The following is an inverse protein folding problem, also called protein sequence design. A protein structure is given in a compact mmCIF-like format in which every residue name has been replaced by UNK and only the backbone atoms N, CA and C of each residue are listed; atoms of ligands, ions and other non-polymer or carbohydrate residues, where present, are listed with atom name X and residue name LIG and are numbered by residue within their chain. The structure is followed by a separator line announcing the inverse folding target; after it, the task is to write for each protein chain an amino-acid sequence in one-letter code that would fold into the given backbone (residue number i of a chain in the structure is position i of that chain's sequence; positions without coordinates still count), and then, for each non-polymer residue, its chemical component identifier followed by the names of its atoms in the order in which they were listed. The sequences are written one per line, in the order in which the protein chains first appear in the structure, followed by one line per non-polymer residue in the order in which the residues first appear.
data_IF_586817555509
#
_entry.id   IF_586817555509
#
_cell.length_a   1.000
_cell.length_b   1.000
_cell.length_c   1.000
_cell.angle_alpha   90.00
_cell.angle_beta   90.00
_cell.angle_gamma   90.00
#
_symmetry.space_group_name_H-M   'P 1'
#
loop_
_entity.id
_entity.type
_entity.pdbx_description
1 polymer ?
#
# COMPACT_ATOMS: atom_id res chain seq x y z
N UNK A 1 -16.58 -2.69 9.79
CA UNK A 1 -17.21 -3.29 8.12
C UNK A 1 -17.16 -2.69 7.14
N UNK A 2 -17.01 -2.72 6.01
CA UNK A 2 -17.04 -2.11 4.89
C UNK A 2 -18.46 -1.89 4.52
N UNK A 3 -18.58 -0.72 4.05
CA UNK A 3 -19.88 -0.44 3.71
C UNK A 3 -20.65 -1.15 2.18
N UNK A 4 -21.21 -1.80 2.30
CA UNK A 4 -22.32 -2.32 0.72
C UNK A 4 -21.98 -1.84 -0.15
N UNK A 5 -21.77 -0.60 -0.07
CA UNK A 5 -21.66 0.17 -1.77
C UNK A 5 -20.22 0.39 -1.88
N UNK A 6 -19.29 0.54 -0.99
CA UNK A 6 -17.76 0.00 -1.46
C UNK A 6 -17.26 -0.89 -2.10
N UNK A 7 -16.77 -0.94 -2.78
CA UNK A 7 -15.79 -1.67 -3.35
C UNK A 7 -14.91 -2.53 -2.27
N UNK A 8 -15.40 -3.94 -2.07
CA UNK A 8 -14.03 -4.74 -1.08
C UNK A 8 -12.79 -4.80 -2.37
N UNK A 9 -11.55 -4.22 -1.53
CA UNK A 9 -10.41 -4.10 -1.94
C UNK A 9 -9.65 -6.27 -2.22
N UNK A 10 -10.39 -6.49 -1.07
CA UNK A 10 -9.22 -8.00 -1.17
C UNK A 10 -9.47 -8.99 -2.50
N UNK A 11 -8.44 -9.33 -3.51
CA UNK A 11 -8.55 -9.94 -4.25
C UNK A 11 -8.33 -9.48 -5.37
N UNK A 12 -8.26 -7.45 -5.23
CA UNK A 12 -7.77 -6.75 -6.15
C UNK A 12 -6.30 -6.67 -6.86
N UNK A 13 -5.83 -6.12 -7.69
CA UNK A 13 -4.72 -6.39 -8.37
C UNK A 13 -3.94 -4.93 -7.65
N UNK A 14 -2.90 -5.20 -7.12
CA UNK A 14 -2.28 -4.01 -7.12
C UNK A 14 -0.85 -3.58 -7.68
N UNK A 15 -1.11 -1.81 -8.49
CA UNK A 15 -0.38 -1.57 -9.61
C UNK A 15 0.55 -0.58 -8.58
N UNK A 16 1.68 -0.33 -9.62
CA UNK A 16 3.05 0.37 -8.55
C UNK A 16 2.68 1.81 -9.31
N UNK A 17 3.17 2.93 -9.40
CA UNK A 17 3.65 4.00 -10.16
C UNK A 17 3.77 3.58 -11.64
N UNK A 18 4.90 2.57 -11.49
CA UNK A 18 5.28 2.26 -14.01
C UNK A 18 3.94 1.77 -14.14
N UNK A 19 2.84 1.37 -13.48
CA UNK A 19 1.66 0.28 -14.11
C UNK A 19 2.36 -0.89 -14.08
N UNK A 20 2.78 -1.78 -13.42
CA UNK A 20 3.54 -3.23 -13.27
C UNK A 20 2.79 -3.40 -12.19
N UNK A 21 2.30 -4.68 -12.05
CA UNK A 21 2.14 -5.27 -11.24
C UNK A 21 2.46 -5.53 -9.82
N UNK A 22 2.28 -5.00 -8.59
CA UNK A 22 2.84 -5.11 -7.65
C UNK A 22 2.53 -6.06 -6.60
N UNK A 23 1.39 -6.86 -7.04
CA UNK A 23 0.77 -7.94 -5.98
C UNK A 23 -0.63 -7.99 -6.10
N UNK A 24 -1.18 -8.68 -5.01
CA UNK A 24 -2.47 -7.87 -5.00
C UNK A 24 -2.72 -8.31 -3.10
N UNK A 25 -4.12 -7.78 -3.13
CA UNK A 25 -4.40 -7.23 -1.37
C UNK A 25 -5.30 -8.80 -1.12
N UNK A 26 -4.07 -9.49 0.08
CA UNK A 26 -4.85 -10.45 0.50
C UNK A 26 -5.76 -10.30 1.64
N UNK A 27 -5.71 -8.62 2.52
CA UNK A 27 -6.43 -8.79 3.36
C UNK A 27 -6.62 -7.53 4.15
N UNK A 28 -7.80 -6.83 4.65
CA UNK A 28 -7.21 -5.77 5.06
C UNK A 28 -7.41 -4.95 6.25
N UNK A 29 -6.44 -4.01 6.96
CA UNK A 29 -6.49 -3.73 8.27
C UNK A 29 -7.23 -2.73 8.37
N UNK A 30 -8.43 -3.14 9.55
CA UNK A 30 -9.54 -1.82 9.94
C UNK A 30 -9.46 -1.15 10.92
N UNK A 31 -9.15 0.60 11.12
CA UNK A 31 -10.02 0.64 12.71
C UNK A 31 -10.58 0.63 13.48
N UNK A 32 -10.89 -0.04 14.52
CA UNK A 32 -12.55 -0.76 15.20
C UNK A 32 -13.04 0.12 15.67
N UNK A 33 -12.70 1.72 16.11
CA UNK A 33 -13.23 2.30 16.28
C UNK A 33 -13.64 3.01 15.82
N UNK A 34 -13.23 3.22 14.15
CA UNK A 34 -13.57 4.26 13.33
C UNK A 34 -14.62 3.36 12.01
N UNK A 35 -13.77 2.32 12.28
CA UNK A 35 -15.00 1.25 10.88
C UNK A 35 -13.75 1.44 9.49
N UNK A 36 -12.91 2.48 9.66
CA UNK A 36 -12.22 2.67 8.68
C UNK A 36 -11.32 1.44 8.30
N UNK A 37 -10.35 1.27 7.09
CA UNK A 37 -9.82 0.75 6.48
C UNK A 37 -8.19 1.52 6.72
N UNK A 38 -7.00 1.00 7.67
CA UNK A 38 -5.88 1.98 7.75
C UNK A 38 -4.99 1.19 6.92
N UNK A 39 -4.89 0.13 6.59
CA UNK A 39 -3.86 -0.42 5.88
C UNK A 39 -4.53 -1.54 4.58
N UNK A 40 -3.78 -1.96 3.78
CA UNK A 40 -4.14 -2.94 2.54
C UNK A 40 -3.22 -4.09 2.69
N UNK A 41 -3.20 -4.86 3.22
CA UNK A 41 -2.06 -6.28 3.31
C UNK A 41 -1.87 -6.63 1.93
N UNK A 42 -0.94 -6.77 1.68
CA UNK A 42 -0.89 -6.85 -0.18
C UNK A 42 0.15 -8.22 0.24
N UNK A 43 -0.03 -9.20 -0.86
CA UNK A 43 1.18 -10.33 -1.06
C UNK A 43 1.45 -9.93 -2.52
N UNK A 44 3.20 -9.39 -2.53
CA UNK A 44 3.67 -9.30 -3.24
C UNK A 44 3.88 -10.25 -4.49
N UNK A 45 4.34 -9.60 -5.76
CA UNK A 45 4.35 -10.64 -7.09
C UNK A 45 5.81 -12.00 -6.81
N UNK A 46 6.33 -11.91 -5.62
CA UNK A 46 7.33 -12.64 -5.12
C UNK A 46 7.50 -13.28 -4.01
N UNK A 47 5.62 -13.04 -3.48
CA UNK A 47 5.49 -13.89 -2.41
C UNK A 47 5.38 -13.25 -0.92
N UNK A 48 5.87 -11.82 -0.83
CA UNK A 48 6.38 -11.40 0.57
C UNK A 48 5.18 -10.63 0.88
N UNK A 49 4.60 -10.49 1.90
CA UNK A 49 3.66 -9.90 2.22
C UNK A 49 3.79 -8.35 3.20
N UNK A 50 3.49 -7.47 2.54
CA UNK A 50 3.65 -6.14 3.17
C UNK A 50 2.19 -5.29 3.45
N UNK A 51 2.55 -4.19 4.36
CA UNK A 51 1.16 -3.47 4.14
C UNK A 51 1.14 -1.76 3.22
N UNK A 52 0.25 -1.31 2.86
CA UNK A 52 0.56 -0.20 2.45
C UNK A 52 -0.37 0.56 3.02
N UNK A 53 -0.70 1.46 3.31
CA UNK A 53 -0.97 3.04 3.86
C UNK A 53 -2.25 2.91 3.16
N UNK A 54 -3.25 2.61 3.82
CA UNK A 54 -5.05 3.04 2.32
C UNK A 54 -5.12 4.72 2.02
N UNK A 55 -5.00 5.53 2.59
CA UNK A 55 -4.90 6.50 2.12
C UNK A 55 -4.09 7.22 0.84
N UNK A 56 -2.95 6.16 0.47
CA UNK A 56 -2.29 6.26 -0.52
C UNK A 56 -3.06 5.70 -1.93
N UNK A 57 -3.50 4.77 -1.72
CA UNK A 57 -4.20 3.86 -2.62
C UNK A 57 -5.53 4.78 -3.22
N UNK A 58 -5.19 4.30 -4.77
CA UNK A 58 -6.24 5.38 -5.91
C UNK A 58 -7.06 3.35 -6.06
N UNK A 59 -8.67 3.39 -6.32
CA UNK A 59 -9.16 2.76 -6.08
C UNK A 59 -9.94 2.37 -7.26
N UNK A 60 -9.58 2.31 -8.51
CA UNK A 60 -10.43 1.75 -9.38
C UNK A 60 -11.97 0.64 -9.66
N UNK A 61 -13.10 0.98 -9.69
CA UNK A 61 -13.93 0.84 -9.73
C UNK A 61 -14.09 0.00 -11.01
N UNK A 62 -14.01 0.58 -11.76
CA UNK A 62 -14.11 0.54 -12.69
C UNK A 62 -13.49 -0.88 -13.72
N UNK A 63 -12.15 -0.98 -13.16
CA UNK A 63 -10.95 -1.53 -14.12
C UNK A 63 -10.99 -3.05 -12.62
N UNK A 64 -11.36 -2.70 -11.30
CA UNK A 64 -10.91 -3.94 -10.53
C UNK A 64 -9.79 -3.57 -9.63
N UNK A 65 -8.52 -2.58 -9.44
CA UNK A 65 -7.47 -2.52 -9.65
C UNK A 65 -7.40 -1.26 -8.51
N UNK A 66 -5.78 -1.18 -7.99
CA UNK A 66 -6.05 -0.60 -7.10
C UNK A 66 -4.15 0.38 -7.15
N UNK A 67 -3.94 1.57 -7.44
CA UNK A 67 -2.76 2.14 -7.94
C UNK A 67 -2.02 2.65 -6.31
N UNK A 68 -1.20 2.48 -6.01
CA UNK A 68 -0.27 2.83 -5.37
C UNK A 68 0.67 3.48 -5.67
N UNK A 69 0.60 4.71 -6.34
CA UNK A 69 1.71 5.84 -7.22
C UNK A 69 3.22 6.08 -6.38
N UNK A 70 3.34 5.58 -5.06
CA UNK A 70 4.06 6.05 -4.45
C UNK A 70 6.01 5.55 -4.47
N UNK A 71 5.35 4.24 -5.03
CA UNK A 71 6.03 3.22 -5.36
C UNK A 71 6.47 2.50 -6.66
N UNK A 72 7.55 2.35 -7.60
CA UNK A 72 7.76 1.42 -8.28
C UNK A 72 7.50 -0.29 -7.78
N UNK A 73 6.90 -0.60 -8.73
CA UNK A 73 6.20 -2.33 -8.48
C UNK A 73 7.05 -3.19 -7.83
N UNK A 74 8.28 -3.20 -8.20
CA UNK A 74 9.70 -3.75 -7.74
C UNK A 74 9.86 -3.33 -6.15
N UNK A 75 9.61 -2.04 -6.01
CA UNK A 75 9.90 -1.69 -4.36
C UNK A 75 8.51 -1.59 -3.67
N UNK A 76 7.93 -2.80 -3.55
CA UNK A 76 6.51 -2.95 -2.43
C UNK A 76 7.51 -3.92 -1.58
N UNK A 77 8.13 -4.66 -2.40
CA UNK A 77 9.13 -6.07 -1.02
C UNK A 77 9.92 -5.62 -0.40
N UNK A 78 10.05 -4.46 -0.80
CA UNK A 78 11.04 -3.78 0.34
C UNK A 78 10.79 -2.23 1.66
N UNK A 79 9.71 -3.04 1.56
CA UNK A 79 8.34 -2.23 2.57
C UNK A 79 8.78 -2.60 4.03
N UNK A 80 8.86 -1.81 5.31
CA UNK A 80 9.22 -2.65 6.70
C UNK A 80 7.57 -3.15 7.13
N UNK A 81 7.43 -4.02 7.67
CA UNK A 81 6.66 -5.04 8.13
C UNK A 81 6.56 -4.81 9.61
N UNK A 82 5.73 -5.56 10.45
CA UNK A 82 5.21 -5.24 11.46
C UNK A 82 6.06 -6.72 11.89
N UNK A 83 6.12 -6.84 13.04
CA UNK A 83 6.80 -8.08 13.67
C UNK A 83 5.18 -8.89 14.61
N UNK A 84 3.94 -8.23 14.50
CA UNK A 84 2.92 -9.12 15.01
C UNK A 84 2.21 -9.14 13.67
N UNK A 85 1.53 -10.86 13.05
CA UNK A 85 0.59 -10.49 12.28
C UNK A 85 -0.73 -10.04 12.38
N UNK A 86 -1.19 -9.60 13.52
CA UNK A 86 -2.72 -8.90 13.38
C UNK A 86 -2.57 -7.64 14.59
N UNK A 87 -0.95 -6.91 14.59
CA UNK A 87 -1.40 -5.46 14.95
C UNK A 87 -0.06 -4.49 14.50
N UNK A 88 -0.03 -3.74 14.73
CA UNK A 88 1.01 -2.84 14.64
C UNK A 88 1.15 -1.68 15.25
N UNK A 89 2.22 -1.21 15.71
CA UNK A 89 2.94 -0.77 17.47
C UNK A 89 3.20 0.69 16.37
N UNK A 90 3.11 1.96 16.52
CA UNK A 90 2.82 3.22 16.05
C UNK A 90 4.51 3.11 15.63
N UNK A 91 5.69 3.06 16.27
CA UNK A 91 6.71 2.90 15.32
C UNK A 91 6.40 1.92 14.19
N UNK A 92 5.99 1.08 14.34
CA UNK A 92 6.08 0.30 12.59
C UNK A 92 5.38 0.96 12.12
N UNK A 93 4.62 2.16 12.04
CA UNK A 93 3.77 2.49 11.21
C UNK A 93 4.21 3.64 10.89
N UNK A 94 4.77 4.30 11.45
CA UNK A 94 5.99 5.58 11.16
C UNK A 94 6.91 5.05 9.99
N UNK A 95 7.27 4.26 10.33
CA UNK A 95 8.33 3.31 9.41
C UNK A 95 7.82 3.38 7.95
N UNK A 96 6.46 2.23 8.24
CA UNK A 96 5.98 1.79 6.59
C UNK A 96 5.36 2.98 5.82
N UNK A 97 4.96 4.49 6.50
CA UNK A 97 4.24 5.66 5.85
C UNK A 97 5.43 6.40 5.55
N UNK A 98 6.52 6.20 6.07
CA UNK A 98 7.84 6.94 6.07
C UNK A 98 8.43 6.55 4.48
N UNK A 99 8.51 4.86 4.93
CA UNK A 99 9.07 4.20 3.15
C UNK A 99 7.54 4.82 1.76
N UNK A 100 6.61 4.34 2.16
CA UNK A 100 6.01 4.88 0.89
C UNK A 100 5.75 6.52 1.22
N UNK A 101 5.81 7.57 2.05
CA UNK A 101 6.01 8.42 1.57
C UNK A 101 7.36 9.19 0.63
N UNK A 102 8.54 8.41 1.30
CA UNK A 102 9.69 8.30 0.65
C UNK A 102 9.50 8.34 -0.74
N UNK A 103 9.12 7.30 -1.33
CA UNK A 103 8.78 6.94 -2.37
C UNK A 103 8.47 8.00 -3.69
N UNK A 104 7.64 9.18 -2.66
CA UNK A 104 7.32 10.24 -3.79
C UNK A 104 8.10 11.06 -4.22
N UNK A 105 9.68 10.82 -3.40
CA UNK A 105 10.26 11.76 -3.58
C UNK A 105 11.53 10.76 -4.35
N UNK A 106 11.87 10.08 -4.12
CA UNK A 106 12.84 9.12 -4.48
C UNK A 106 12.72 7.38 -5.10
N UNK A 107 11.80 7.48 -5.46
CA UNK A 107 11.55 6.24 -6.15
C UNK A 107 11.89 6.14 -7.23
N UNK A 108 11.93 7.41 -8.35
CA UNK A 108 12.51 7.83 -9.87
C UNK A 108 13.99 8.61 -9.49
N UNK A 109 14.65 8.87 -10.35
CA UNK A 109 15.11 9.90 -10.71
C UNK A 109 14.69 11.20 -10.95
N UNK A 110 13.82 11.05 -11.95
CA UNK A 110 12.41 12.39 -12.26
C UNK A 110 12.14 12.98 -11.02
N UNK A 111 11.80 12.18 -9.87
CA UNK A 111 11.08 12.62 -8.64
C UNK A 111 12.15 13.66 -8.01
N UNK A 112 13.61 13.05 -7.43
CA UNK A 112 14.30 14.03 -7.01
C UNK A 112 14.45 15.28 -7.79
N UNK A 113 14.29 16.68 -6.83
CA UNK A 113 14.63 17.63 -6.83
C UNK A 113 16.19 18.20 -7.20
N UNK A 114 16.88 19.11 -8.19
CA UNK A 114 18.10 19.81 -8.44
C UNK A 114 17.92 20.20 -6.92
N UNK A 115 18.86 20.43 -6.26
CA UNK A 115 19.55 21.38 -5.35
C UNK A 115 20.03 22.22 -6.24
N UNK A 116 19.32 23.56 -6.18
CA UNK A 116 19.86 25.14 -6.75
C UNK A 116 20.74 25.65 -5.91
#
# INVERSE_FOLDING_TARGET
AIAARDPNPIGMMVLGADGEVAGTVSEVWIDRSEHVIRYLAITTSGGVNVLAPMPMALVSKRLGTITIDALLAAQFAGAPTPAAPDRITFYEEERIVAYFGGGYLYATPERQEPLL
#
